data_IF_548831693703
#
_entry.id   IF_548831693703
#
_cell.length_a   1.000
_cell.length_b   1.000
_cell.length_c   1.000
_cell.angle_alpha   90.00
_cell.angle_beta   90.00
_cell.angle_gamma   90.00
#
_symmetry.space_group_name_H-M   'P 1'
#
loop_
_entity.id
_entity.type
_entity.pdbx_description
1 polymer ?
#
# COMPACT_ATOMS: atom_id res chain seq x y z
N UNK A 1 -9.84 34.96 -36.87
CA UNK A 1 -9.97 33.24 -36.99
C UNK A 1 -8.72 32.36 -36.75
N UNK A 2 -8.17 32.60 -35.43
CA UNK A 2 -7.35 31.54 -35.05
C UNK A 2 -7.46 30.84 -33.92
N UNK A 3 -8.13 31.52 -32.86
CA UNK A 3 -8.59 30.71 -31.65
C UNK A 3 -9.24 29.32 -31.64
N UNK A 4 -9.88 28.78 -32.55
CA UNK A 4 -10.87 27.74 -32.26
C UNK A 4 -10.23 26.65 -32.51
N UNK A 5 -9.10 26.91 -33.54
CA UNK A 5 -8.23 25.44 -33.82
C UNK A 5 -7.66 24.81 -32.60
N UNK A 6 -7.27 25.79 -31.33
CA UNK A 6 -6.35 25.18 -30.33
C UNK A 6 -7.66 24.28 -29.48
N UNK A 7 -8.63 24.71 -29.22
CA UNK A 7 -10.03 24.50 -28.51
C UNK A 7 -10.48 22.80 -28.69
N UNK A 8 -10.46 23.21 -30.30
CA UNK A 8 -10.99 21.70 -31.14
C UNK A 8 -9.97 20.61 -30.87
N UNK A 9 -8.99 21.01 -31.00
CA UNK A 9 -7.66 19.91 -30.70
C UNK A 9 -7.27 19.59 -29.35
N UNK A 10 -7.42 20.43 -28.66
CA UNK A 10 -7.99 19.88 -26.85
C UNK A 10 -8.83 18.98 -26.44
N UNK A 11 -10.17 19.45 -27.22
CA UNK A 11 -11.07 18.42 -26.60
C UNK A 11 -11.31 17.57 -27.46
N UNK A 12 -10.65 17.11 -28.83
CA UNK A 12 -10.37 15.86 -29.14
C UNK A 12 -9.05 14.95 -29.10
N UNK A 13 -8.38 15.19 -28.41
CA UNK A 13 -7.37 14.77 -27.24
C UNK A 13 -7.83 13.89 -26.39
N UNK A 14 -8.54 15.07 -25.44
CA UNK A 14 -9.51 14.43 -24.29
C UNK A 14 -10.41 13.47 -24.92
N UNK A 15 -11.00 13.47 -25.41
CA UNK A 15 -12.00 12.69 -25.82
C UNK A 15 -11.29 11.10 -26.24
N UNK A 16 -9.98 11.02 -26.95
CA UNK A 16 -9.40 10.01 -27.74
C UNK A 16 -8.41 9.14 -25.99
N UNK A 17 -8.11 10.19 -25.66
CA UNK A 17 -7.28 9.30 -24.12
C UNK A 17 -8.88 8.33 -23.60
N UNK A 18 -10.24 9.42 -23.26
CA UNK A 18 -10.84 8.88 -22.40
C UNK A 18 -11.41 7.59 -23.11
N UNK A 19 -11.67 7.68 -24.55
CA UNK A 19 -12.34 6.51 -25.93
C UNK A 19 -10.94 5.44 -25.36
N UNK A 20 -10.07 5.45 -25.27
CA UNK A 20 -8.76 4.45 -25.10
C UNK A 20 -9.00 4.03 -23.81
N UNK A 21 -8.91 4.96 -22.88
CA UNK A 21 -8.83 4.73 -21.17
C UNK A 21 -10.05 3.22 -21.08
N UNK A 22 -11.16 3.64 -21.97
CA UNK A 22 -12.69 3.16 -21.54
C UNK A 22 -12.65 1.76 -22.34
N UNK A 23 -11.97 1.76 -23.32
CA UNK A 23 -11.43 0.14 -24.21
C UNK A 23 -10.82 -0.64 -23.39
N UNK A 24 -9.72 0.11 -22.95
CA UNK A 24 -8.88 -0.67 -21.95
C UNK A 24 -9.63 -1.33 -20.63
N UNK A 25 -10.35 -0.68 -20.23
CA UNK A 25 -10.75 -0.73 -18.81
C UNK A 25 -11.94 -1.88 -19.41
N UNK A 26 -12.97 -1.57 -20.27
CA UNK A 26 -13.59 -2.99 -20.78
C UNK A 26 -13.27 -4.32 -21.06
N UNK A 27 -11.62 -4.41 -22.23
CA UNK A 27 -10.76 -5.28 -22.27
C UNK A 27 -10.22 -6.13 -20.81
N UNK A 28 -10.13 -5.26 -19.96
CA UNK A 28 -9.90 -6.08 -18.54
C UNK A 28 -11.00 -5.87 -17.55
N UNK A 29 -12.11 -5.77 -17.96
CA UNK A 29 -13.46 -5.66 -17.10
C UNK A 29 -13.73 -7.43 -16.78
N UNK A 30 -14.16 -7.81 -15.56
CA UNK A 30 -14.46 -9.00 -14.74
C UNK A 30 -14.84 -9.69 -16.01
N UNK A 31 -14.67 -11.14 -16.72
CA UNK A 31 -15.06 -11.53 -17.62
C UNK A 31 -16.49 -12.36 -17.36
N UNK A 32 -18.02 -11.98 -17.41
CA UNK A 32 -18.96 -12.56 -16.93
C UNK A 32 -19.35 -14.14 -17.89
N UNK A 33 -19.45 -14.97 -16.86
CA UNK A 33 -19.86 -16.59 -17.24
C UNK A 33 -18.09 -16.96 -17.22
N UNK A 34 -17.29 -16.43 -16.68
CA UNK A 34 -15.96 -17.28 -17.06
C UNK A 34 -16.22 -18.58 -16.35
N UNK A 35 -15.13 -19.45 -17.05
CA UNK A 35 -14.60 -20.65 -16.38
C UNK A 35 -13.67 -20.82 -15.08
N UNK A 36 -13.70 -21.66 -14.49
CA UNK A 36 -12.27 -21.33 -13.07
C UNK A 36 -11.26 -21.14 -14.31
N UNK A 37 -10.62 -21.78 -14.97
CA UNK A 37 -9.51 -21.15 -15.89
C UNK A 37 -9.16 -19.85 -16.20
N UNK A 38 -10.33 -19.74 -17.06
CA UNK A 38 -10.69 -18.42 -17.73
C UNK A 38 -10.40 -16.71 -16.69
N UNK A 39 -11.00 -17.57 -15.34
CA UNK A 39 -10.66 -16.37 -14.23
C UNK A 39 -9.17 -16.48 -14.04
N UNK A 40 -8.44 -18.08 -13.68
CA UNK A 40 -7.59 -17.48 -12.97
C UNK A 40 -6.55 -16.69 -13.75
N UNK A 41 -6.59 -16.82 -15.68
CA UNK A 41 -6.01 -16.50 -16.56
C UNK A 41 -5.83 -14.59 -16.77
N UNK A 42 -7.68 -14.19 -16.23
CA UNK A 42 -7.87 -13.07 -16.29
C UNK A 42 -7.28 -12.44 -15.12
N UNK A 43 -6.73 -13.04 -13.48
CA UNK A 43 -6.81 -12.51 -12.55
C UNK A 43 -4.97 -12.36 -12.82
N UNK A 44 -4.45 -13.14 -13.36
CA UNK A 44 -2.74 -13.34 -13.56
C UNK A 44 -2.31 -12.07 -14.67
N UNK A 45 -3.49 -12.06 -15.46
CA UNK A 45 -3.15 -10.67 -16.59
C UNK A 45 -3.79 -9.57 -15.67
N UNK A 46 -4.00 -9.05 -15.61
CA UNK A 46 -4.69 -8.23 -14.16
C UNK A 46 -3.56 -7.90 -13.12
N UNK A 47 -3.30 -8.93 -12.87
CA UNK A 47 -2.28 -8.53 -11.19
C UNK A 47 -0.85 -8.15 -11.98
N UNK A 48 -0.43 -8.59 -13.51
CA UNK A 48 0.71 -8.00 -14.21
C UNK A 48 0.71 -6.83 -14.81
N UNK A 49 -0.89 -6.12 -14.74
CA UNK A 49 -0.94 -5.36 -15.53
C UNK A 49 -1.07 -3.84 -14.60
N UNK A 50 -1.40 -4.55 -13.24
CA UNK A 50 -1.53 -3.59 -12.10
C UNK A 50 -0.14 -3.20 -11.39
N UNK A 51 0.85 -4.22 -11.82
CA UNK A 51 2.13 -4.30 -11.16
C UNK A 51 2.59 -3.21 -12.14
N UNK A 52 2.37 -3.22 -13.36
CA UNK A 52 3.27 -2.38 -14.26
C UNK A 52 2.32 -0.81 -14.21
N UNK A 53 1.46 -0.91 -13.74
CA UNK A 53 0.52 0.37 -13.47
C UNK A 53 0.64 1.18 -12.35
N UNK A 54 1.14 0.67 -11.19
CA UNK A 54 1.91 1.30 -9.94
C UNK A 54 2.92 1.28 -9.84
N UNK A 55 3.95 0.57 -10.66
CA UNK A 55 5.01 1.00 -10.38
C UNK A 55 5.94 1.54 -12.23
N UNK A 56 5.06 1.77 -12.43
CA UNK A 56 5.59 2.39 -13.85
C UNK A 56 6.82 1.51 -14.70
N UNK A 57 5.90 0.09 -15.14
CA UNK A 57 6.98 -1.00 -15.43
C UNK A 57 8.63 -1.52 -15.02
N UNK A 58 8.91 -1.14 -13.49
CA UNK A 58 10.33 -1.00 -12.88
C UNK A 58 9.54 -1.43 -11.50
N UNK A 59 9.18 -2.20 -10.48
CA UNK A 59 8.98 -2.65 -9.02
C UNK A 59 10.37 -1.77 -8.16
N UNK A 60 9.98 -1.40 -7.39
CA UNK A 60 11.52 -0.97 -6.66
C UNK A 60 12.27 -1.84 -6.44
N UNK A 61 13.40 -1.88 -5.96
CA UNK A 61 14.19 -2.83 -5.67
C UNK A 61 14.33 -3.09 -4.13
N UNK A 62 14.02 -4.17 -3.43
CA UNK A 62 13.97 -4.52 -2.10
C UNK A 62 15.35 -4.11 -1.26
N UNK A 63 15.39 -3.76 0.03
CA UNK A 63 16.69 -3.69 0.71
C UNK A 63 16.35 -4.63 2.18
N UNK A 64 17.17 -4.78 2.88
CA UNK A 64 17.35 -5.78 4.00
C UNK A 64 16.63 -4.88 4.78
N UNK A 65 15.39 -5.47 5.81
CA UNK A 65 14.43 -4.15 6.66
C UNK A 65 14.55 -3.69 7.61
N UNK A 66 16.24 -3.90 8.47
CA UNK A 66 16.87 -3.02 9.20
C UNK A 66 15.51 -3.18 10.62
N UNK A 67 14.46 -3.34 10.90
CA UNK A 67 13.46 -2.58 11.53
C UNK A 67 14.48 -2.02 13.03
N UNK A 68 14.20 -1.50 13.35
CA UNK A 68 15.01 -0.60 14.66
C UNK A 68 13.40 -0.17 15.27
N UNK A 69 13.29 -0.95 16.70
CA UNK A 69 12.13 -0.43 17.61
C UNK A 69 12.32 0.87 18.35
N UNK A 70 11.16 1.50 18.60
CA UNK A 70 11.07 2.58 19.79
C UNK A 70 10.69 2.69 20.80
N UNK A 71 10.18 4.02 20.98
CA UNK A 71 9.30 3.92 22.14
C UNK A 71 8.31 2.63 22.31
N UNK A 72 7.46 2.40 23.93
CA UNK A 72 6.76 1.57 23.81
C UNK A 72 5.53 2.22 24.75
N UNK A 73 4.45 1.62 24.24
CA UNK A 73 3.47 2.24 24.98
C UNK A 73 2.66 1.10 25.69
N UNK A 74 2.11 0.87 26.86
CA UNK A 74 1.27 -0.28 27.93
C UNK A 74 -0.11 -0.29 27.10
N UNK A 75 -0.88 -1.00 26.82
CA UNK A 75 -2.17 -0.93 27.00
C UNK A 75 -2.74 -1.84 27.85
N UNK A 76 -4.15 -1.87 28.30
CA UNK A 76 -4.75 -3.08 28.72
C UNK A 76 -4.48 -4.41 28.35
N UNK A 77 -4.44 -4.83 27.52
CA UNK A 77 -4.99 -6.27 26.77
C UNK A 77 -3.55 -6.20 25.65
N UNK A 78 -2.79 -5.45 25.58
CA UNK A 78 -1.95 -5.26 24.35
C UNK A 78 -0.77 -4.44 24.81
N UNK A 79 0.51 -4.46 23.86
CA UNK A 79 1.44 -3.33 23.99
C UNK A 79 1.91 -2.57 22.76
N UNK A 80 2.02 -1.23 22.25
CA UNK A 80 2.03 -0.72 21.29
C UNK A 80 3.67 -0.17 21.24
N UNK A 81 4.21 -0.57 20.33
CA UNK A 81 5.94 -0.11 19.93
C UNK A 81 5.97 0.18 18.82
N UNK A 82 6.52 1.86 18.63
CA UNK A 82 7.44 2.51 17.54
C UNK A 82 8.10 1.69 16.67
N UNK A 83 7.56 1.45 15.49
CA UNK A 83 9.24 1.01 15.01
C UNK A 83 9.44 1.78 13.81
N UNK A 84 10.65 1.54 12.64
CA UNK A 84 10.86 2.33 11.92
C UNK A 84 11.48 1.13 10.82
N UNK A 85 11.64 0.74 9.73
CA UNK A 85 12.53 -0.23 9.04
C UNK A 85 12.57 0.13 7.16
N UNK A 86 13.49 -0.78 6.36
CA UNK A 86 13.81 0.28 5.09
C UNK A 86 12.64 -0.50 3.93
N UNK A 87 11.86 0.14 3.50
CA UNK A 87 11.07 -0.48 2.08
C UNK A 87 11.91 -0.53 1.19
N UNK A 88 12.78 0.88 0.45
CA UNK A 88 14.01 1.05 -0.46
C UNK A 88 14.99 1.78 -0.03
N UNK A 89 16.02 1.52 -1.13
CA UNK A 89 17.45 2.65 -1.15
C UNK A 89 17.15 4.44 -0.86
N UNK A 90 17.72 4.10 0.96
CA UNK A 90 17.68 5.38 1.11
C UNK A 90 16.32 6.08 1.96
N UNK A 91 15.26 5.06 2.14
CA UNK A 91 13.82 5.53 2.94
C UNK A 91 13.54 4.41 4.00
N UNK A 92 13.13 5.06 4.82
CA UNK A 92 12.44 4.36 6.20
C UNK A 92 11.13 4.63 6.04
N UNK A 93 10.24 3.29 6.59
CA UNK A 93 8.89 3.62 6.52
C UNK A 93 9.04 3.49 8.21
N UNK A 94 7.91 4.41 8.78
CA UNK A 94 7.53 4.88 9.91
C UNK A 94 6.45 4.40 10.59
N UNK A 95 6.29 3.64 11.94
CA UNK A 95 4.69 2.55 11.72
C UNK A 95 4.65 2.27 13.53
N UNK A 96 3.91 1.54 14.16
CA UNK A 96 3.84 0.84 15.12
C UNK A 96 2.89 -0.68 15.27
N UNK A 97 3.36 -1.19 15.88
CA UNK A 97 3.15 -2.78 16.09
C UNK A 97 2.48 -2.81 17.48
N UNK A 98 1.46 -3.22 17.40
CA UNK A 98 0.65 -4.32 18.71
C UNK A 98 1.29 -5.42 18.93
N UNK A 99 1.33 -5.81 19.85
CA UNK A 99 1.54 -6.83 20.63
C UNK A 99 0.48 -7.86 21.30
N UNK A 100 -0.58 -8.39 21.81
CA UNK A 100 -1.10 -9.36 22.74
C UNK A 100 0.06 -9.66 23.98
N UNK A 101 -0.73 -9.05 25.23
CA UNK A 101 -0.22 -9.42 26.31
C UNK A 101 -0.23 -10.63 26.56
N UNK A 102 -1.06 -11.40 26.67
CA UNK A 102 -1.75 -13.04 26.66
C UNK A 102 -1.91 -13.12 25.34
N UNK A 103 -0.74 -14.33 24.76
CA UNK A 103 -0.94 -14.49 23.43
C UNK A 103 -1.86 -16.20 23.29
N UNK A 104 -2.79 -16.26 22.79
CA UNK A 104 -3.01 -17.47 22.84
C UNK A 104 -2.23 -18.31 21.80
N UNK A 105 -1.84 -18.14 21.51
CA UNK A 105 -0.62 -19.46 20.74
C UNK A 105 1.10 -19.30 20.47
N UNK A 106 1.80 -19.74 20.45
CA UNK A 106 3.53 -19.29 20.16
C UNK A 106 3.42 -18.51 19.00
N UNK A 107 2.59 -18.19 17.59
CA UNK A 107 2.31 -17.95 16.85
C UNK A 107 0.70 -17.62 16.40
N UNK A 108 0.79 -15.67 16.09
CA UNK A 108 -0.63 -15.36 16.36
C UNK A 108 -0.61 -14.93 14.79
N UNK A 109 -2.22 -14.92 14.08
CA UNK A 109 -2.60 -14.14 13.05
C UNK A 109 -2.15 -12.70 13.26
N UNK A 110 -1.86 -12.00 12.21
CA UNK A 110 -1.32 -10.95 11.77
C UNK A 110 -2.34 -9.59 11.06
N UNK A 111 -2.21 -8.28 11.18
CA UNK A 111 -2.71 -7.53 10.34
C UNK A 111 -2.21 -6.41 10.45
N UNK A 112 -1.80 -6.22 8.82
CA UNK A 112 -1.34 -4.73 8.26
C UNK A 112 -2.65 -3.93 8.89
N UNK A 113 -2.56 -2.57 9.37
CA UNK A 113 -3.67 -1.55 9.57
C UNK A 113 -3.48 -0.20 8.59
N UNK A 114 -3.90 0.12 7.54
CA UNK A 114 -3.39 1.21 7.01
C UNK A 114 -4.74 2.37 7.10
N UNK A 115 -4.05 3.29 7.54
CA UNK A 115 -4.30 4.69 7.95
C UNK A 115 -5.00 5.71 6.26
N UNK A 116 -6.01 6.43 6.28
CA UNK A 116 -6.40 6.86 5.30
C UNK A 116 -6.42 8.74 5.45
N UNK A 117 -6.77 9.54 4.66
CA UNK A 117 -6.73 10.91 5.22
C UNK A 117 -6.75 11.43 6.27
N UNK A 118 -5.93 12.34 6.73
CA UNK A 118 -5.81 12.77 8.35
C UNK A 118 -5.49 12.22 8.95
N UNK A 119 -5.15 10.58 8.91
CA UNK A 119 -4.85 9.66 10.22
C UNK A 119 -3.52 10.03 10.27
N UNK A 120 -2.87 8.92 10.92
CA UNK A 120 -1.64 8.54 11.36
C UNK A 120 -1.55 6.97 11.54
N UNK A 121 -0.50 5.90 11.54
CA UNK A 121 0.21 4.08 11.92
C UNK A 121 -0.29 4.82 13.58
N UNK A 122 -0.57 5.70 14.14
CA UNK A 122 -0.61 5.71 16.03
C UNK A 122 -2.32 5.51 15.89
N UNK A 123 -3.02 6.64 14.95
CA UNK A 123 -4.20 7.03 15.11
C UNK A 123 -4.97 5.87 14.84
N UNK A 124 -4.40 4.86 14.19
CA UNK A 124 -5.34 3.48 13.77
C UNK A 124 -5.64 2.81 15.25
N UNK A 125 -4.36 2.88 16.54
CA UNK A 125 -4.87 2.59 17.81
C UNK A 125 -5.79 3.28 18.73
N UNK A 126 -6.21 4.22 18.48
CA UNK A 126 -7.07 5.66 18.81
C UNK A 126 -8.35 5.71 18.94
N UNK A 127 -9.41 5.94 19.51
CA UNK A 127 -10.72 5.94 19.52
C UNK A 127 -11.04 6.95 18.44
N UNK A 128 -11.84 7.03 17.46
CA UNK A 128 -12.35 7.63 16.01
C UNK A 128 -12.11 6.65 14.90
N UNK A 129 -11.87 7.10 14.05
CA UNK A 129 -12.29 6.89 12.55
C UNK A 129 -11.50 5.78 12.14
N UNK A 130 -10.51 5.95 12.75
CA UNK A 130 -9.36 4.69 12.21
C UNK A 130 -9.38 3.53 13.50
N UNK A 131 -10.67 3.40 14.12
CA UNK A 131 -9.91 2.70 15.56
C UNK A 131 -9.56 1.05 15.24
N UNK A 132 -9.83 0.87 14.11
CA UNK A 132 -9.60 -1.33 13.66
C UNK A 132 -8.52 -1.58 14.20
N UNK A 133 -7.56 -0.91 14.70
CA UNK A 133 -6.20 -1.14 15.04
C UNK A 133 -6.18 -1.83 16.40
N UNK A 134 -6.72 -0.65 17.48
CA UNK A 134 -7.02 -0.73 18.85
C UNK A 134 -8.18 -2.39 19.10
N UNK A 135 -9.17 -2.27 18.12
CA UNK A 135 -9.57 -3.37 18.05
C UNK A 135 -9.28 -4.59 17.93
N UNK A 136 -8.71 -4.65 16.87
CA UNK A 136 -7.79 -6.12 16.78
C UNK A 136 -6.49 -6.36 17.34
N UNK A 137 -5.86 -5.47 17.96
CA UNK A 137 -5.02 -5.69 19.07
C UNK A 137 -5.78 -6.00 20.11
N UNK A 138 -6.85 -5.65 20.91
CA UNK A 138 -7.98 -6.50 22.07
C UNK A 138 -8.08 -7.91 21.16
N UNK A 139 -8.47 -8.02 20.49
CA UNK A 139 -8.87 -9.59 19.63
C UNK A 139 -7.44 -10.26 19.87
N UNK A 140 -6.48 -10.27 20.14
CA UNK A 140 -5.35 -10.85 19.87
C UNK A 140 -4.83 -11.37 18.51
N UNK A 141 -4.93 -10.23 17.89
CA UNK A 141 -4.08 -10.16 16.49
C UNK A 141 -2.16 -9.00 16.84
N UNK A 142 -1.90 -9.53 16.18
CA UNK A 142 -0.49 -8.78 15.95
C UNK A 142 -0.71 -8.01 14.56
N UNK A 143 -0.81 -6.51 15.14
CA UNK A 143 -1.39 -5.36 14.04
C UNK A 143 -0.13 -4.48 14.27
N UNK A 144 -0.09 -4.42 12.74
CA UNK A 144 1.43 -3.83 12.34
C UNK A 144 0.40 -2.44 11.62
N UNK A 145 0.74 -1.06 12.15
CA UNK A 145 0.40 0.21 11.07
C UNK A 145 1.56 0.92 10.77
N UNK A 146 1.48 1.39 9.64
CA UNK A 146 2.86 2.37 9.02
C UNK A 146 1.84 3.47 8.20
N UNK A 147 2.73 4.41 8.43
CA UNK A 147 2.29 5.83 7.95
C UNK A 147 2.38 5.86 6.42
N UNK A 148 1.44 6.04 6.09
CA UNK A 148 1.13 6.02 4.54
C UNK A 148 0.90 7.58 4.00
N UNK A 149 1.69 8.19 3.60
CA UNK A 149 1.78 9.56 3.42
C UNK A 149 0.80 9.74 1.70
N UNK A 150 0.20 10.85 2.27
CA UNK A 150 -0.79 11.92 1.36
C UNK A 150 -0.55 12.18 -0.35
N UNK A 151 0.41 12.69 -0.09
CA UNK A 151 1.57 13.71 -0.97
C UNK A 151 3.03 12.27 -1.23
N UNK A 152 3.50 11.90 -2.27
CA UNK A 152 5.02 11.80 -2.52
C UNK A 152 5.70 11.51 -1.82
N UNK A 153 6.83 11.00 -1.27
CA UNK A 153 7.18 10.88 0.08
C UNK A 153 8.59 11.15 -1.14
N UNK A 154 9.17 12.60 -0.18
CA UNK A 154 10.33 13.56 -0.89
C UNK A 154 10.32 13.91 -2.57
N UNK A 155 10.03 15.01 -2.37
CA UNK A 155 10.56 16.16 -3.95
C UNK A 155 11.99 16.06 -3.87
N UNK A 156 13.06 15.30 -3.17
CA UNK A 156 14.20 14.92 -3.08
C UNK A 156 15.24 13.61 -3.20
N UNK A 157 14.19 12.74 -3.06
CA UNK A 157 14.58 11.12 -2.86
C UNK A 157 15.11 10.70 -4.19
N UNK A 158 15.75 9.69 -3.61
CA UNK A 158 16.86 8.92 -4.51
C UNK A 158 16.03 8.72 -5.81
N UNK A 159 14.55 8.65 -6.04
CA UNK A 159 14.11 8.68 -7.34
C UNK A 159 13.55 9.41 -7.80
N UNK A 160 13.86 11.01 -7.75
CA UNK A 160 14.20 12.12 -8.51
C UNK A 160 15.22 11.51 -9.34
N UNK A 161 15.16 11.06 -10.56
CA UNK A 161 15.80 11.26 -11.45
C UNK A 161 15.67 12.40 -12.49
N UNK A 162 16.84 13.39 -12.03
CA UNK A 162 16.98 14.55 -12.20
C UNK A 162 17.42 14.95 -13.33
N UNK A 163 17.71 13.70 -14.86
CA UNK A 163 17.81 13.73 -15.91
C UNK A 163 16.83 14.06 -16.78
N UNK A 164 17.42 14.71 -18.17
CA UNK A 164 16.64 15.13 -19.10
C UNK A 164 15.60 14.19 -19.59
N UNK A 165 16.41 12.70 -19.92
CA UNK A 165 15.68 11.89 -20.55
C UNK A 165 14.91 10.75 -19.82
N UNK A 166 14.64 10.75 -18.63
CA UNK A 166 14.59 10.00 -17.23
C UNK A 166 12.86 10.88 -16.37
N UNK A 167 12.49 11.51 -17.46
CA UNK A 167 10.89 12.19 -16.51
C UNK A 167 9.76 10.80 -16.39
N UNK A 168 10.29 10.06 -17.16
CA UNK A 168 9.52 8.49 -17.05
C UNK A 168 9.67 7.54 -16.26
N UNK A 169 10.72 7.64 -15.62
CA UNK A 169 10.77 6.31 -14.56
C UNK A 169 9.97 6.91 -12.62
N UNK A 170 9.31 7.52 -12.97
CA UNK A 170 8.61 7.67 -11.42
C UNK A 170 7.34 6.81 -11.08
N UNK A 171 7.55 6.11 -10.14
CA UNK A 171 6.74 5.22 -9.44
C UNK A 171 5.30 5.88 -9.04
N UNK A 172 4.48 5.55 -9.03
CA UNK A 172 3.14 6.14 -8.73
C UNK A 172 3.17 6.79 -7.57
N UNK A 173 2.39 7.53 -6.81
CA UNK A 173 1.94 7.90 -5.59
C UNK A 173 1.26 6.62 -4.79
N UNK A 174 0.29 5.80 -5.79
CA UNK A 174 -0.23 4.89 -5.34
C UNK A 174 0.41 3.52 -5.40
N UNK A 175 1.68 3.37 -6.21
CA UNK A 175 2.67 2.55 -6.00
C UNK A 175 3.86 2.63 -5.37
N UNK A 176 3.95 3.98 -4.40
CA UNK A 176 4.81 3.48 -3.58
C UNK A 176 4.23 3.22 -2.62
N UNK A 177 2.79 3.37 -2.07
CA UNK A 177 2.02 3.48 -0.51
C UNK A 177 2.15 1.51 -0.51
N UNK A 178 1.85 0.48 -1.64
CA UNK A 178 1.37 -0.49 -2.15
C UNK A 178 2.86 -1.07 -1.65
N UNK A 179 3.84 -0.81 -2.53
CA UNK A 179 5.16 -0.96 -1.98
C UNK A 179 5.69 -1.15 -0.58
N UNK A 180 5.03 0.14 -0.04
CA UNK A 180 5.62 0.59 1.82
C UNK A 180 4.69 -1.11 2.25
N UNK A 181 3.19 -1.10 1.58
CA UNK A 181 2.91 -2.12 2.72
C UNK A 181 2.86 -3.56 2.06
N UNK A 182 3.57 -3.63 1.37
CA UNK A 182 4.19 -5.57 0.93
C UNK A 182 5.30 -5.09 1.48
N UNK A 183 6.17 -4.35 1.70
CA UNK A 183 7.22 -4.43 2.53
C UNK A 183 7.05 -4.69 4.16
N UNK A 184 6.04 -3.77 4.59
CA UNK A 184 5.40 -3.87 5.96
C UNK A 184 4.53 -5.37 6.59
N UNK A 185 4.38 -5.82 5.11
CA UNK A 185 4.02 -7.84 5.01
C UNK A 185 5.25 -8.71 5.17
N UNK A 186 6.20 -7.84 4.53
CA UNK A 186 7.58 -8.81 5.04
C UNK A 186 8.05 -9.02 6.12
N UNK A 187 7.85 -7.86 6.57
CA UNK A 187 8.70 -7.71 7.65
C UNK A 187 7.86 -8.71 8.91
N UNK A 188 6.06 -8.49 8.90
CA UNK A 188 5.13 -9.28 9.78
C UNK A 188 5.92 -10.47 9.37
N UNK A 189 6.03 -11.01 8.31
CA UNK A 189 6.65 -12.82 7.74
C UNK A 189 7.75 -12.87 8.56
N UNK A 190 8.48 -11.69 8.82
CA UNK A 190 10.00 -12.13 9.92
C UNK A 190 9.82 -12.26 11.00
N UNK A 191 8.30 -11.91 12.23
CA UNK A 191 8.70 -11.69 13.42
C UNK A 191 8.31 -13.35 13.71
N UNK A 192 8.74 -13.69 15.02
CA UNK A 192 8.93 -15.12 15.32
C UNK A 192 7.70 -15.38 16.07
N UNK A 193 6.66 -14.49 16.31
CA UNK A 193 5.57 -14.29 16.73
C UNK A 193 4.08 -14.65 15.85
N UNK A 194 4.57 -14.00 14.48
CA UNK A 194 3.76 -14.30 13.25
C UNK A 194 3.54 -15.43 13.01
N UNK A 195 2.35 -16.06 12.30
CA UNK A 195 1.91 -16.63 11.45
C UNK A 195 2.17 -16.37 9.91
N UNK A 196 2.68 -16.45 9.27
CA UNK A 196 2.92 -15.95 7.70
C UNK A 196 1.94 -16.09 7.14
N UNK A 197 1.58 -17.33 7.11
CA UNK A 197 0.11 -18.16 6.64
C UNK A 197 -1.05 -17.35 6.96
N UNK A 198 -0.93 -16.47 7.95
CA UNK A 198 -2.42 -15.90 8.33
C UNK A 198 -2.08 -14.11 8.49
N UNK A 199 -1.74 -13.66 7.11
CA UNK A 199 -1.78 -12.08 7.38
C UNK A 199 -2.89 -11.75 6.28
N UNK A 200 -3.57 -10.78 7.26
CA UNK A 200 -4.82 -9.74 6.55
C UNK A 200 -4.06 -8.42 6.38
N UNK A 201 -5.12 -7.65 5.53
CA UNK A 201 -4.75 -5.94 4.88
C UNK A 201 -6.14 -5.09 5.41
N UNK A 202 -6.08 -4.14 6.37
CA UNK A 202 -7.46 -3.46 6.60
C UNK A 202 -6.71 -2.29 5.90
N UNK A 203 -7.75 -1.51 6.49
CA UNK A 203 -7.50 0.22 5.30
C UNK A 203 -8.82 0.88 4.95
N UNK A 204 -8.66 2.20 5.25
CA UNK A 204 -9.99 2.96 5.63
C UNK A 204 -9.51 4.08 4.29
N UNK A 205 -10.37 4.42 3.57
CA UNK A 205 -10.04 5.52 2.54
C UNK A 205 -9.13 5.12 1.52
N UNK A 206 -8.23 6.42 1.32
CA UNK A 206 -6.87 6.09 1.01
C UNK A 206 -6.37 4.66 1.52
N UNK A 207 -6.14 4.24 2.73
CA UNK A 207 -5.83 3.44 3.66
C UNK A 207 -6.34 1.88 2.85
N UNK A 208 -7.82 1.94 2.63
CA UNK A 208 -8.37 0.87 1.98
C UNK A 208 -8.03 0.83 0.38
N UNK A 209 -8.04 1.81 -0.23
CA UNK A 209 -7.37 1.69 -1.72
C UNK A 209 -5.81 0.75 -2.21
N UNK A 210 -5.16 1.47 -0.79
CA UNK A 210 -3.69 0.61 -0.50
C UNK A 210 -3.66 -1.07 -0.42
N UNK A 211 -5.17 -1.40 0.70
CA UNK A 211 -5.43 -2.62 0.99
C UNK A 211 -5.53 -3.44 -0.35
N UNK A 212 -6.22 -2.70 -1.11
CA UNK A 212 -7.07 -3.63 -2.38
C UNK A 212 -5.66 -3.99 -3.69
N UNK A 213 -5.17 -3.11 -3.45
CA UNK A 213 -3.64 -3.49 -3.86
C UNK A 213 -2.32 -4.06 -3.28
N UNK A 214 -2.45 -4.53 -2.21
CA UNK A 214 -1.58 -5.03 -1.68
C UNK A 214 -1.62 -6.59 -1.92
#
# INVERSE_FOLDING_TARGET
>A
MRGWKWILTGVMTVAAVYAAFAASAKSRSFPENATPEEFARWQAQTREFLAWALFNGEAPKSVPLDARFGQREDHETYVIQELEFNDRPGHRVHGWIARPKNPAAARLPAVLALHGHNGSAYKVFRKGTYFYGDLLARKGYVVLAIDIHHRTLDPQGPYLDRGPLIRFKRITPMGQRVWMAMRAVDLLQTLPEVDPERIGVVGLSNGGLTAEFT
#
